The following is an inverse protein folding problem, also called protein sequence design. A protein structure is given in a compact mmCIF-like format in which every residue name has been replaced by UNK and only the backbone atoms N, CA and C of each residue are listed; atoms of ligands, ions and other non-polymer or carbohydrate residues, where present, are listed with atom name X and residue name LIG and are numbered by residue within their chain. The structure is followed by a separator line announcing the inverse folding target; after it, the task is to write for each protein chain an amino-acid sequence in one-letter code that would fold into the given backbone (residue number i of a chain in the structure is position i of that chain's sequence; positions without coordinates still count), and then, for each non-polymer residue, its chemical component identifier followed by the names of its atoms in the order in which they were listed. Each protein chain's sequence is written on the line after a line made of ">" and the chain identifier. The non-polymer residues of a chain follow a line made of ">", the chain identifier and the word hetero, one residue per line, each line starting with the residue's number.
data_IF_652433453542
#
_entry.id   IF_652433453542
#
_cell.length_a   1.000
_cell.length_b   1.000
_cell.length_c   1.000
_cell.angle_alpha   90.00
_cell.angle_beta   90.00
_cell.angle_gamma   90.00
#
_symmetry.space_group_name_H-M   'P 1'
#
loop_
_entity.id
_entity.type
_entity.pdbx_description
1 polymer ?
#
# COMPACT_ATOMS: atom_id res chain seq x y z
N UNK A 1 -14.66 -10.27 21.40
CA UNK A 1 -15.03 -9.68 22.73
C UNK A 1 -14.17 -9.22 23.43
N UNK A 2 -14.26 -7.62 23.56
CA UNK A 2 -13.16 -6.43 23.94
C UNK A 2 -13.11 -7.30 25.51
N UNK A 3 -11.59 -6.87 25.84
CA UNK A 3 -11.30 -7.43 27.46
C UNK A 3 -12.02 -6.12 27.86
N UNK A 4 -12.99 -6.38 29.22
CA UNK A 4 -13.35 -5.41 30.67
C UNK A 4 -12.27 -4.82 31.30
N UNK A 5 -11.17 -5.26 30.97
CA UNK A 5 -9.93 -4.46 31.63
C UNK A 5 -9.36 -3.22 30.51
N UNK A 6 -9.44 -2.98 29.23
CA UNK A 6 -9.07 -2.34 28.32
C UNK A 6 -9.01 -1.20 28.63
N UNK A 7 -8.20 -0.26 29.09
CA UNK A 7 -7.46 0.83 29.35
C UNK A 7 -7.83 1.84 28.12
N UNK A 8 -7.04 1.13 27.43
CA UNK A 8 -6.64 2.03 25.84
C UNK A 8 -6.71 0.85 24.32
N UNK A 9 -6.80 1.44 23.44
CA UNK A 9 -6.69 0.91 22.21
C UNK A 9 -5.63 1.67 21.08
N UNK A 10 -5.32 1.24 20.85
CA UNK A 10 -4.40 1.74 19.51
C UNK A 10 -4.47 0.84 17.62
N UNK A 11 -4.73 1.93 17.30
CA UNK A 11 -4.87 1.54 15.49
C UNK A 11 -3.28 2.40 15.00
N UNK A 12 -3.13 1.27 14.07
CA UNK A 12 -2.27 1.95 12.64
C UNK A 12 -3.14 2.08 11.55
N UNK A 13 -2.71 2.76 11.03
CA UNK A 13 -3.32 3.26 9.37
C UNK A 13 -1.68 3.08 8.28
N UNK A 14 -1.86 2.18 7.51
CA UNK A 14 -0.58 1.46 6.80
C UNK A 14 -1.03 1.99 5.51
N UNK A 15 -0.37 2.85 4.69
CA UNK A 15 -0.42 3.89 4.08
C UNK A 15 0.92 3.70 2.73
N UNK A 16 0.65 4.21 1.29
CA UNK A 16 1.51 4.77 0.32
C UNK A 16 2.21 5.86 0.38
N UNK A 17 3.54 6.03 0.96
CA UNK A 17 3.91 7.31 1.23
C UNK A 17 3.93 7.91 0.26
N UNK A 18 3.68 9.79 0.58
CA UNK A 18 3.36 10.54 -0.47
C UNK A 18 1.71 10.11 -0.69
N UNK A 19 1.61 9.67 -1.53
CA UNK A 19 0.24 9.86 -2.09
C UNK A 19 -0.67 9.54 -1.30
N UNK A 20 -1.07 8.39 -0.16
CA UNK A 20 -2.02 8.67 1.09
C UNK A 20 -1.61 9.07 1.99
N UNK A 21 -0.61 9.99 2.23
CA UNK A 21 -0.47 10.91 3.51
C UNK A 21 -1.54 11.51 4.11
N UNK A 22 -2.16 12.26 3.56
CA UNK A 22 -3.42 13.20 3.85
C UNK A 22 -4.13 12.35 4.44
N UNK A 23 -4.72 10.83 3.34
CA UNK A 23 -5.81 10.36 3.87
C UNK A 23 -5.31 9.19 5.04
N UNK A 24 -4.19 8.91 5.59
CA UNK A 24 -4.07 7.92 6.75
C UNK A 24 -4.22 9.08 8.16
N UNK A 25 -3.67 10.91 7.57
CA UNK A 25 -3.50 11.55 8.62
C UNK A 25 -5.15 11.90 9.03
N UNK A 26 -5.81 12.20 8.10
CA UNK A 26 -7.36 12.03 8.21
C UNK A 26 -8.34 11.01 9.52
N UNK A 27 -8.17 9.74 8.41
CA UNK A 27 -8.83 8.25 9.36
C UNK A 27 -7.86 8.63 11.11
N UNK A 28 -6.33 8.56 10.96
CA UNK A 28 -6.08 8.50 12.60
C UNK A 28 -6.74 10.09 13.43
N UNK A 29 -6.67 10.96 12.89
CA UNK A 29 -7.32 12.13 13.52
C UNK A 29 -8.90 12.17 13.98
N UNK A 30 -9.12 11.69 12.98
CA UNK A 30 -11.02 10.86 12.81
C UNK A 30 -11.13 10.25 13.98
N UNK A 31 -10.18 9.55 14.32
CA UNK A 31 -10.52 8.39 15.05
C UNK A 31 -10.44 9.02 16.51
N UNK A 32 -9.59 9.83 17.05
CA UNK A 32 -9.03 10.21 18.11
C UNK A 32 -10.49 11.23 18.18
N UNK A 33 -10.91 12.40 17.69
CA UNK A 33 -12.00 13.01 17.80
C UNK A 33 -13.11 12.40 17.89
N UNK A 34 -13.39 11.43 16.94
CA UNK A 34 -14.99 10.36 17.38
C UNK A 34 -14.87 10.05 18.72
N UNK A 35 -13.58 9.47 19.44
CA UNK A 35 -13.66 8.77 20.33
C UNK A 35 -13.85 10.22 21.89
N UNK A 36 -13.61 11.32 21.26
CA UNK A 36 -13.61 12.43 22.70
C UNK A 36 -15.05 12.89 22.71
N UNK A 37 -15.97 12.68 21.78
CA UNK A 37 -17.37 12.85 21.89
C UNK A 37 -18.11 11.77 23.10
N UNK A 38 -17.52 10.76 23.44
CA UNK A 38 -17.46 9.59 24.68
C UNK A 38 -16.78 10.32 25.52
N UNK A 39 -15.65 11.18 26.13
CA UNK A 39 -15.08 11.16 27.32
C UNK A 39 -13.95 10.89 27.05
N UNK A 40 -13.11 9.92 26.03
CA UNK A 40 -12.26 9.18 26.02
C UNK A 40 -10.75 10.87 25.13
N UNK A 41 -10.00 10.10 25.66
CA UNK A 41 -8.69 11.35 25.14
C UNK A 41 -8.00 10.11 23.81
N UNK A 42 -7.18 10.89 23.17
CA UNK A 42 -6.20 10.37 22.37
C UNK A 42 -4.95 11.20 21.93
N UNK A 43 -4.62 10.78 20.91
CA UNK A 43 -3.10 11.01 20.41
C UNK A 43 -3.25 10.69 19.08
N UNK A 44 -2.93 11.44 17.70
CA UNK A 44 -2.48 11.05 16.95
C UNK A 44 -0.90 10.77 16.25
N UNK A 45 -0.49 10.23 15.67
CA UNK A 45 1.19 10.51 15.24
C UNK A 45 1.77 9.83 13.99
N UNK A 46 2.19 10.11 13.16
CA UNK A 46 3.60 9.24 12.19
C UNK A 46 4.57 8.64 12.88
N UNK A 47 4.77 7.71 12.61
CA UNK A 47 6.34 6.40 12.49
C UNK A 47 7.47 7.98 11.98
N UNK A 48 7.90 7.74 13.19
CA UNK A 48 9.47 8.78 12.83
C UNK A 48 10.35 8.35 12.06
N UNK A 49 10.45 6.90 11.63
CA UNK A 49 11.34 6.03 10.88
C UNK A 49 10.88 6.38 9.26
N UNK A 50 9.84 6.71 8.89
CA UNK A 50 8.89 6.97 8.01
C UNK A 50 9.49 8.09 6.99
N UNK A 51 9.97 9.03 8.37
CA UNK A 51 10.28 10.65 7.75
C UNK A 51 11.72 10.44 7.15
N UNK A 52 12.14 11.14 6.11
CA UNK A 52 11.04 11.94 5.31
C UNK A 52 10.34 10.54 4.02
N UNK A 53 8.72 11.18 3.87
CA UNK A 53 8.74 9.81 3.10
C UNK A 53 9.14 9.95 1.66
N UNK A 54 8.54 8.52 1.36
CA UNK A 54 8.98 8.83 -0.24
C UNK A 54 7.83 7.93 -1.01
N UNK A 55 7.66 8.45 -2.62
CA UNK A 55 6.65 7.55 -3.06
C UNK A 55 6.40 6.58 -3.44
N UNK A 56 5.00 5.98 -2.52
CA UNK A 56 4.51 4.46 -2.88
C UNK A 56 5.37 3.65 -1.91
N UNK A 57 6.08 3.90 -0.98
CA UNK A 57 7.06 3.25 0.36
C UNK A 57 5.93 3.33 0.95
N UNK A 58 5.63 2.18 1.80
CA UNK A 58 4.68 1.84 2.94
C UNK A 58 5.33 2.66 3.96
N UNK A 59 4.55 3.13 5.01
CA UNK A 59 4.46 4.28 5.56
C UNK A 59 3.03 4.16 6.55
N UNK A 60 3.37 4.40 7.93
CA UNK A 60 2.60 4.04 8.89
C UNK A 60 1.89 5.46 9.81
N UNK A 61 0.85 5.13 10.30
CA UNK A 61 0.89 6.45 11.05
C UNK A 61 -0.69 5.86 12.83
N UNK A 62 -0.29 6.16 13.66
CA UNK A 62 -0.78 5.61 14.79
C UNK A 62 -2.08 6.33 15.13
N UNK A 63 -2.80 6.04 16.07
CA UNK A 63 -4.31 7.05 16.22
C UNK A 63 -4.20 5.83 18.03
N UNK A 64 -3.94 6.61 19.16
CA UNK A 64 -4.24 6.28 20.44
C UNK A 64 -5.10 6.55 20.94
N UNK A 65 -6.33 6.05 21.42
CA UNK A 65 -7.52 6.17 22.27
C UNK A 65 -7.43 5.46 23.71
N UNK A 66 -7.54 6.65 24.62
CA UNK A 66 -6.98 6.05 26.10
C UNK A 66 -8.98 6.08 26.64
N UNK A 67 -9.03 6.02 28.12
CA UNK A 67 -10.54 5.96 28.46
C UNK A 67 -9.98 6.93 29.81
N UNK A 68 -8.79 7.77 29.80
CA UNK A 68 -8.10 9.56 30.15
C UNK A 68 -6.89 9.60 30.21
N UNK A 69 -6.67 10.76 30.71
CA UNK A 69 -5.37 11.04 30.66
C UNK A 69 -3.45 10.02 31.03
N UNK A 70 -4.32 9.83 32.03
CA UNK A 70 -3.25 8.84 32.67
C UNK A 70 -2.93 7.62 31.97
N UNK A 71 -3.89 7.16 31.66
CA UNK A 71 -3.59 5.52 30.76
C UNK A 71 -3.07 6.21 28.79
N UNK A 72 -3.33 7.49 28.99
CA UNK A 72 -2.83 8.09 27.40
C UNK A 72 -1.27 7.94 27.65
N UNK A 73 -0.93 8.45 28.36
CA UNK A 73 0.56 9.05 29.35
C UNK A 73 1.36 7.67 28.82
N UNK A 74 0.83 7.06 29.84
CA UNK A 74 1.34 5.33 30.16
C UNK A 74 1.35 4.66 28.52
N UNK A 75 0.66 5.01 27.66
CA UNK A 75 0.67 4.04 26.27
C UNK A 75 1.36 5.25 25.38
N UNK A 76 1.66 6.43 25.72
CA UNK A 76 2.24 7.06 24.55
C UNK A 76 3.93 7.32 24.51
N UNK A 77 4.36 6.56 26.17
CA UNK A 77 6.31 5.95 26.30
C UNK A 77 6.63 4.80 25.29
N UNK A 78 6.12 5.39 24.02
CA UNK A 78 6.35 4.14 22.82
C UNK A 78 6.59 4.72 21.67
N UNK A 79 7.75 4.91 20.84
CA UNK A 79 7.78 5.53 19.31
C UNK A 79 7.04 4.78 18.47
N UNK A 80 7.21 3.55 18.31
CA UNK A 80 6.23 3.10 17.56
C UNK A 80 5.40 1.66 18.47
N UNK A 81 4.33 1.41 18.29
CA UNK A 81 3.26 0.43 18.94
C UNK A 81 3.70 -0.80 18.66
N UNK A 82 4.47 -1.83 19.18
CA UNK A 82 4.72 -3.26 18.90
C UNK A 82 3.50 -4.07 18.92
N UNK A 83 2.57 -3.72 19.25
CA UNK A 83 1.39 -4.59 19.31
C UNK A 83 0.43 -3.69 19.13
N UNK A 84 -1.02 -3.39 18.46
CA UNK A 84 -2.11 -2.89 18.05
C UNK A 84 -2.94 -3.72 17.98
N UNK A 85 -4.01 -3.10 18.15
CA UNK A 85 -5.62 -3.61 18.37
C UNK A 85 -6.37 -3.77 16.73
N UNK A 86 -5.93 -2.72 16.03
CA UNK A 86 -6.22 -2.63 14.80
C UNK A 86 -5.05 -2.41 13.55
N UNK A 87 -4.82 -2.87 12.76
CA UNK A 87 -4.04 -2.45 11.34
C UNK A 87 -5.14 -2.26 9.96
N UNK A 88 -4.70 -0.95 9.74
CA UNK A 88 -6.05 -0.57 8.35
C UNK A 88 -4.90 -0.31 7.56
N UNK A 89 -5.01 -1.14 6.65
CA UNK A 89 -4.59 -0.93 4.95
C UNK A 89 -5.72 -0.17 4.13
N UNK A 90 -4.76 0.73 3.74
CA UNK A 90 -5.52 1.40 2.96
C UNK A 90 -4.87 1.34 0.92
N UNK A 91 -4.58 0.46 0.97
CA UNK A 91 -3.99 -0.14 -0.16
C UNK A 91 -4.17 -1.43 0.04
N UNK A 92 -4.91 -2.56 -0.68
CA UNK A 92 -4.87 -4.52 -0.54
C UNK A 92 -3.87 -4.91 -0.88
N UNK A 93 -2.85 -4.12 -2.12
CA UNK A 93 -1.50 -4.93 -1.97
C UNK A 93 -0.64 -4.48 -1.24
N UNK A 94 -0.72 -3.88 -0.04
CA UNK A 94 0.24 -3.70 1.64
C UNK A 94 0.31 -5.17 1.89
N UNK A 95 -1.06 -5.64 1.89
CA UNK A 95 -1.00 -7.41 2.51
C UNK A 95 -0.07 -8.07 2.15
N UNK A 96 0.80 -8.01 0.83
CA UNK A 96 1.71 -8.54 0.20
C UNK A 96 3.34 -8.32 0.76
N UNK A 97 3.72 -7.50 2.18
CA UNK A 97 4.46 -6.90 3.54
C UNK A 97 4.38 -5.74 3.35
N UNK A 98 5.02 -5.41 4.18
CA UNK A 98 5.11 -3.91 4.87
C UNK A 98 7.29 -3.60 5.13
N UNK A 99 7.47 -3.01 3.84
CA UNK A 99 9.48 -2.68 4.37
C UNK A 99 9.29 -0.93 3.78
N UNK A 100 9.65 -0.66 4.99
CA UNK A 100 9.66 1.17 4.88
C UNK A 100 11.23 1.38 4.79
N UNK A 101 12.57 0.65 5.19
CA UNK A 101 13.81 0.83 5.28
C UNK A 101 14.15 -0.84 5.19
N UNK A 102 15.13 -0.59 4.55
CA UNK A 102 16.20 -1.61 3.98
C UNK A 102 16.33 -2.46 5.45
N UNK A 103 17.00 -1.63 6.49
CA UNK A 103 17.08 -2.49 7.88
C UNK A 103 15.97 -3.31 8.70
N UNK A 104 14.95 -3.04 8.54
CA UNK A 104 13.54 -3.76 9.12
C UNK A 104 13.57 -4.61 8.42
N UNK A 105 14.00 -4.44 6.87
CA UNK A 105 12.97 -5.88 6.13
C UNK A 105 12.02 -6.05 5.96
N UNK A 106 11.18 -7.01 5.40
CA UNK A 106 9.71 -7.20 4.88
C UNK A 106 9.09 -7.71 5.76
N UNK A 107 8.18 -6.86 6.85
CA UNK A 107 7.16 -7.57 7.65
C UNK A 107 5.57 -8.03 7.17
N UNK A 108 5.27 -8.68 7.64
CA UNK A 108 3.67 -9.21 7.65
C UNK A 108 2.59 -8.11 7.83
N UNK A 109 1.85 -7.77 6.94
CA UNK A 109 1.00 -6.35 7.46
C UNK A 109 0.65 -6.44 8.56
N UNK A 110 -0.18 -7.99 9.12
CA UNK A 110 -0.69 -8.57 10.63
C UNK A 110 0.16 -8.57 11.49
N UNK A 111 1.60 -8.45 11.16
CA UNK A 111 2.36 -8.71 12.81
C UNK A 111 2.08 -8.14 14.20
N UNK A 112 2.02 -6.25 13.74
CA UNK A 112 1.69 -5.62 15.08
C UNK A 112 0.62 -6.40 15.50
N UNK A 113 -0.38 -6.65 14.46
CA UNK A 113 -1.91 -7.33 15.17
C UNK A 113 -1.95 -8.06 16.36
N UNK A 114 -2.89 -7.56 17.44
CA UNK A 114 -2.62 -8.83 18.78
C UNK A 114 -3.76 -10.10 18.20
N UNK A 115 -3.40 -10.97 19.57
CA UNK A 115 -4.42 -12.23 19.04
C UNK A 115 -5.34 -11.06 19.19
N UNK A 116 -6.80 -12.29 18.01
CA UNK A 116 -7.65 -11.79 18.37
C UNK A 116 -8.17 -10.35 17.84
N UNK A 117 -6.79 -9.45 17.45
CA UNK A 117 -7.56 -8.09 16.89
C UNK A 117 -8.17 -8.24 15.76
N UNK A 118 -7.89 -6.84 15.21
CA UNK A 118 -8.65 -6.70 13.46
C UNK A 118 -7.41 -6.29 12.31
N UNK A 119 -7.11 -6.56 11.04
CA UNK A 119 -6.64 -6.31 9.90
C UNK A 119 -7.67 -6.17 8.79
N UNK A 120 -7.94 -4.39 8.55
CA UNK A 120 -8.71 -3.82 7.65
C UNK A 120 -8.20 -3.69 6.66
N UNK A 121 -8.77 -4.19 5.43
CA UNK A 121 -8.15 -3.54 4.16
C UNK A 121 -8.85 -3.28 3.62
N UNK A 122 -8.75 -1.74 2.88
CA UNK A 122 -9.38 -1.17 2.00
C UNK A 122 -9.53 -2.08 0.49
N UNK A 123 -10.37 -2.80 -0.36
CA UNK A 123 -10.02 -3.70 -1.40
C UNK A 123 -11.71 -3.66 -1.94
N UNK A 124 -11.61 -4.29 -3.24
CA UNK A 124 -12.59 -4.50 -4.06
C UNK A 124 -12.82 -6.13 -4.31
N UNK A 125 -12.18 -6.69 -3.63
CA UNK A 125 -11.43 -8.18 -3.72
C UNK A 125 -12.01 -8.76 -2.52
N UNK A 126 -12.57 -10.09 -2.60
CA UNK A 126 -13.02 -10.65 -1.67
C UNK A 126 -12.27 -10.98 -0.43
N UNK A 127 -12.52 -11.06 0.87
CA UNK A 127 -11.46 -11.75 1.86
C UNK A 127 -10.60 -12.60 1.64
N UNK A 128 -10.67 -13.89 0.67
CA UNK A 128 -10.15 -14.97 0.54
C UNK A 128 -9.00 -14.96 -0.77
N UNK A 129 -9.42 -13.95 -1.53
CA UNK A 129 -8.29 -13.45 -2.56
C UNK A 129 -7.27 -12.16 -1.79
N UNK A 130 -7.82 -11.68 -0.93
CA UNK A 130 -7.41 -10.57 0.06
C UNK A 130 -5.72 -11.96 1.00
N UNK A 131 -6.39 -12.57 1.59
CA UNK A 131 -5.94 -13.64 2.84
C UNK A 131 -4.90 -14.69 1.43
N UNK A 132 -4.85 -15.02 0.43
CA UNK A 132 -4.36 -15.32 -0.33
C UNK A 132 -2.89 -14.83 -0.57
N UNK A 133 -3.02 -13.74 -0.90
CA UNK A 133 -1.87 -12.82 -1.06
C UNK A 133 -1.26 -12.25 0.22
N UNK A 134 -1.72 -12.83 1.47
CA UNK A 134 -1.32 -12.40 2.88
C UNK A 134 -0.49 -13.24 3.73
N UNK A 135 0.66 -12.80 4.19
CA UNK A 135 1.50 -13.99 4.45
C UNK A 135 0.98 -14.66 6.26
N UNK A 136 1.81 -15.99 5.40
CA UNK A 136 1.14 -16.97 7.12
C UNK A 136 1.15 -16.50 8.46
N UNK A 137 -0.46 -16.31 8.84
CA UNK A 137 -0.59 -15.87 10.33
C UNK A 137 -0.10 -16.78 10.95
N UNK A 138 0.78 -16.26 12.32
CA UNK A 138 1.32 -16.96 13.33
C UNK A 138 0.37 -17.12 14.55
N UNK A 139 -0.75 -16.34 14.34
CA UNK A 139 -1.86 -16.14 15.57
C UNK A 139 -3.57 -15.83 14.90
N UNK A 140 -4.54 -16.08 15.21
CA UNK A 140 -5.71 -16.12 15.11
C UNK A 140 -6.03 -14.20 15.09
N UNK A 141 -6.48 -13.89 14.07
CA UNK A 141 -6.89 -12.42 13.71
C UNK A 141 -7.75 -12.55 12.92
N UNK A 142 -9.05 -11.18 12.64
CA UNK A 142 -10.32 -10.95 12.13
C UNK A 142 -9.41 -10.16 10.29
N UNK A 143 -9.80 -10.39 9.48
CA UNK A 143 -9.74 -9.60 8.28
C UNK A 143 -10.79 -8.99 7.87
N UNK A 144 -11.18 -8.01 7.77
CA UNK A 144 -11.60 -6.86 7.39
C UNK A 144 -11.86 -6.40 6.00
N UNK A 145 -12.92 -6.83 5.19
CA UNK A 145 -12.01 -5.78 4.00
C UNK A 145 -13.29 -4.55 4.18
N UNK A 146 -12.75 -2.99 4.23
CA UNK A 146 -13.45 -2.00 3.55
C UNK A 146 -13.76 -1.95 2.38
N UNK A 147 -15.14 -1.83 2.14
CA UNK A 147 -15.56 -1.59 0.64
C UNK A 147 -14.68 -0.29 -0.44
N UNK A 148 -14.10 -0.96 -1.13
CA UNK A 148 -13.80 0.12 -2.11
C UNK A 148 -12.17 0.05 -2.48
N UNK A 149 -11.39 0.40 -3.82
CA UNK A 149 -10.17 0.44 -3.82
C UNK A 149 -9.17 1.53 -3.36
N UNK A 150 -7.78 1.22 -3.70
CA UNK A 150 -7.50 1.82 -3.01
C UNK A 150 -7.17 3.33 -3.81
N UNK A 151 -7.22 4.89 -2.72
CA UNK A 151 -7.36 5.57 -2.95
C UNK A 151 -6.00 6.63 -2.99
N UNK A 152 -5.94 6.57 -4.58
CA UNK A 152 -5.07 7.63 -5.42
C UNK A 152 -5.42 8.99 -5.83
N UNK A 153 -4.73 10.24 -5.81
CA UNK A 153 -5.29 11.22 -6.76
C UNK A 153 -4.40 11.35 -7.73
N UNK A 154 -2.87 11.29 -7.62
CA UNK A 154 -1.54 11.66 -8.11
C UNK A 154 -0.85 12.20 -7.23
N UNK A 155 0.39 12.69 -7.21
CA UNK A 155 1.65 13.47 -6.64
C UNK A 155 0.88 14.54 -5.55
N UNK A 156 1.42 14.38 -4.20
CA UNK A 156 0.28 15.17 -3.22
C UNK A 156 -0.87 15.82 -2.98
N UNK A 157 -1.90 15.29 -3.76
CA UNK A 157 -3.57 15.62 -4.37
C UNK A 157 -3.62 14.63 -3.53
N UNK A 158 -4.62 14.79 -2.62
CA UNK A 158 -5.80 13.87 -1.59
C UNK A 158 -7.03 14.13 -2.69
N UNK A 159 -7.18 12.43 -2.69
CA UNK A 159 -8.84 11.93 -3.52
C UNK A 159 -9.68 12.44 -2.36
N UNK A 160 -10.84 13.12 -2.32
CA UNK A 160 -11.77 13.06 -1.30
C UNK A 160 -12.76 11.91 -1.91
N UNK A 161 -12.20 10.96 -1.91
CA UNK A 161 -13.72 9.50 -2.50
C UNK A 161 -14.08 8.67 -1.32
N UNK A 162 -14.39 9.73 0.13
CA UNK A 162 -14.56 9.49 1.27
C UNK A 162 -14.35 8.07 1.79
N UNK A 163 -13.42 7.56 1.36
CA UNK A 163 -12.07 5.96 2.09
C UNK A 163 -11.97 6.48 3.50
N UNK A 164 -11.48 7.43 4.06
CA UNK A 164 -11.75 7.63 5.29
C UNK A 164 -12.79 7.28 6.19
N UNK A 165 -14.01 7.72 5.50
CA UNK A 165 -15.19 8.00 6.26
C UNK A 165 -15.56 6.77 6.00
N UNK A 166 -15.40 5.29 4.88
CA UNK A 166 -15.91 4.38 4.92
C UNK A 166 -14.43 3.57 6.16
N UNK A 167 -13.11 3.45 6.10
CA UNK A 167 -12.73 2.92 7.30
C UNK A 167 -13.24 3.43 8.62
N UNK A 168 -13.75 4.71 9.22
CA UNK A 168 -13.94 4.76 10.35
C UNK A 168 -15.28 3.95 10.51
N UNK A 169 -16.19 3.78 10.20
CA UNK A 169 -17.37 3.19 9.97
C UNK A 169 -17.25 1.95 9.75
N UNK A 170 -16.05 1.03 9.28
CA UNK A 170 -15.87 -0.28 9.66
C UNK A 170 -15.12 -0.30 10.97
N UNK A 171 -14.28 0.49 10.96
CA UNK A 171 -13.53 0.37 12.35
C UNK A 171 -14.52 0.41 13.75
N UNK A 172 -15.78 1.27 13.65
CA UNK A 172 -16.85 1.20 14.81
C UNK A 172 -17.69 0.32 14.45
N UNK A 173 -17.51 -0.99 13.79
CA UNK A 173 -17.83 -1.94 13.43
C UNK A 173 -16.99 -2.81 14.75
N UNK A 174 -16.09 -3.45 14.75
CA UNK A 174 -15.04 -3.82 14.96
C UNK A 174 -14.93 -3.59 16.15
N UNK A 175 -15.05 -1.94 16.67
CA UNK A 175 -14.43 -1.63 18.16
C UNK A 175 -15.47 -0.39 18.51
N UNK A 176 -17.03 -0.67 18.14
CA UNK A 176 -17.95 -0.12 18.86
C UNK A 176 -17.71 0.63 19.97
N UNK A 177 -16.70 -0.22 21.31
CA UNK A 177 -17.21 0.22 22.53
C UNK A 177 -15.86 1.72 22.53
N UNK A 178 -15.40 1.73 21.71
CA UNK A 178 -14.07 2.71 21.79
C UNK A 178 -14.45 3.96 20.11
N UNK A 179 -14.96 3.70 19.25
CA UNK A 179 -16.16 4.26 18.51
C UNK A 179 -16.70 4.19 18.08
N UNK A 180 -17.49 4.62 18.48
CA UNK A 180 -19.20 4.54 17.83
C UNK A 180 -19.92 4.82 16.78
N UNK A 181 -20.22 4.61 15.83
CA UNK A 181 -20.85 4.69 14.62
C UNK A 181 -21.38 6.04 14.38
N UNK A 182 -22.11 6.36 15.43
CA UNK A 182 -23.05 7.47 16.01
C UNK A 182 -22.13 8.61 16.10
N UNK A 183 -21.02 8.30 16.93
CA UNK A 183 -19.77 9.85 17.40
C UNK A 183 -19.82 10.05 16.16
N UNK A 184 -19.18 8.82 14.88
CA UNK A 184 -18.22 8.94 13.63
C UNK A 184 -19.32 9.90 13.03
N UNK A 185 -20.77 9.41 12.73
CA UNK A 185 -21.50 10.47 11.98
C UNK A 185 -21.27 11.57 12.29
N UNK A 186 -21.61 11.99 13.65
CA UNK A 186 -21.58 13.45 14.14
C UNK A 186 -20.75 14.08 14.39
N UNK A 187 -19.30 13.66 14.49
CA UNK A 187 -18.19 14.41 13.28
C UNK A 187 -18.12 14.46 12.03
N UNK A 188 -18.39 13.62 11.28
CA UNK A 188 -18.00 13.74 10.00
C UNK A 188 -19.36 14.74 9.55
N UNK A 189 -20.42 14.85 10.45
CA UNK A 189 -21.40 15.74 10.08
C UNK A 189 -20.89 17.33 10.78
N UNK A 190 -20.44 17.46 11.44
CA UNK A 190 -19.98 18.84 11.89
C UNK A 190 -18.98 19.02 11.18
N UNK A 191 -18.03 18.43 10.51
CA UNK A 191 -16.69 18.76 9.75
C UNK A 191 -17.05 19.16 8.80
N UNK A 192 -18.03 18.49 7.72
CA UNK A 192 -18.16 18.47 6.50
C UNK A 192 -19.73 19.12 6.10
N UNK A 193 -20.74 19.50 6.93
CA UNK A 193 -21.90 19.47 6.58
C UNK A 193 -22.55 18.66 5.40
N UNK A 194 -21.85 17.97 4.78
CA UNK A 194 -22.19 16.69 3.94
C UNK A 194 -22.92 15.38 4.37
N UNK A 195 -24.17 15.04 4.01
CA UNK A 195 -25.20 13.86 4.51
C UNK A 195 -24.08 13.07 3.35
N UNK A 196 -23.71 13.20 2.13
CA UNK A 196 -23.33 11.94 1.55
C UNK A 196 -21.75 11.28 2.06
N UNK A 197 -21.03 11.98 2.81
CA UNK A 197 -19.89 11.85 3.63
C UNK A 197 -20.35 11.19 4.96
N UNK A 198 -21.45 11.10 5.48
CA UNK A 198 -22.13 10.73 6.67
C UNK A 198 -22.59 9.30 6.31
N UNK A 199 -22.96 8.89 4.49
CA UNK A 199 -23.85 8.00 4.34
C UNK A 199 -22.42 7.12 3.94
N UNK A 200 -21.30 7.76 3.57
CA UNK A 200 -20.20 6.77 3.07
C UNK A 200 -19.44 5.99 4.58
N UNK A 201 -19.80 6.77 6.10
CA UNK A 201 -19.25 6.57 6.97
C UNK A 201 -20.42 5.02 7.40
N UNK A 202 -21.78 5.06 7.15
CA UNK A 202 -22.81 4.04 6.95
C UNK A 202 -22.61 2.73 6.24
N UNK A 203 -21.94 3.37 4.71
CA UNK A 203 -21.86 2.30 3.81
C UNK A 203 -20.32 1.80 4.33
N UNK A 204 -19.12 2.23 4.68
CA UNK A 204 -18.38 0.97 5.09
C UNK A 204 -18.74 0.22 6.41
N UNK A 205 -19.52 0.68 7.20
CA UNK A 205 -20.12 -0.17 8.19
C UNK A 205 -20.77 -1.66 7.98
N UNK A 206 -21.83 -1.18 7.11
CA UNK A 206 -22.82 -2.44 6.57
C UNK A 206 -21.92 -3.03 5.70
N UNK A 207 -21.07 -2.49 4.76
CA UNK A 207 -20.44 -3.15 3.38
C UNK A 207 -19.11 -3.82 4.48
N UNK A 208 -18.81 -3.80 5.51
CA UNK A 208 -17.56 -4.56 6.08
C UNK A 208 -17.49 -5.77 5.57
N UNK A 209 -16.82 -6.54 5.58
CA UNK A 209 -17.09 -8.28 5.23
C UNK A 209 -15.81 -8.49 5.89
N UNK A 210 -16.51 -9.33 7.59
CA UNK A 210 -15.66 -10.10 8.45
C UNK A 210 -15.04 -11.53 8.15
N UNK A 211 -13.71 -11.62 7.74
CA UNK A 211 -13.20 -12.94 7.77
C UNK A 211 -12.35 -13.80 9.49
N UNK A 212 -13.23 -14.48 9.87
CA UNK A 212 -11.78 -15.01 10.89
C UNK A 212 -10.55 -15.47 10.31
N UNK A 213 -9.40 -15.48 10.85
CA UNK A 213 -8.03 -16.28 10.10
C UNK A 213 -7.52 -16.87 11.36
N UNK A 214 -7.40 -18.07 11.29
CA UNK A 214 -6.64 -18.98 11.99
C UNK A 214 -5.27 -19.39 11.93
N UNK A 215 -4.30 -19.31 12.94
CA UNK A 215 -3.01 -19.62 12.51
C UNK A 215 -2.59 -20.31 11.71
N UNK A 216 -1.48 -20.50 10.41
CA UNK A 216 -1.66 -21.14 9.66
C UNK A 216 -2.41 -20.68 8.22
N UNK A 217 -3.34 -20.35 8.14
CA UNK A 217 -3.95 -19.64 6.63
C UNK A 217 -3.15 -18.29 6.26
N UNK A 218 -3.58 -18.27 4.91
CA UNK A 218 -2.24 -17.18 4.39
C UNK A 218 -1.52 -17.84 3.52
N UNK A 219 -0.91 -16.90 2.96
CA UNK A 219 0.60 -17.72 2.08
C UNK A 219 1.96 -17.97 2.43
N UNK A 220 2.65 -18.69 2.36
CA UNK A 220 4.30 -18.80 2.71
C UNK A 220 5.28 -18.54 1.74
N UNK A 221 4.49 -17.95 0.33
CA UNK A 221 5.83 -17.79 -1.27
C UNK A 221 6.44 -16.25 -0.72
N UNK A 222 5.48 -15.53 0.01
CA UNK A 222 6.44 -14.48 -0.26
C UNK A 222 8.48 -14.34 0.67
N UNK A 223 8.86 -13.85 -0.22
CA UNK A 223 10.22 -13.37 0.72
C UNK A 223 10.57 -13.04 2.21
N UNK A 224 10.98 -13.88 2.97
CA UNK A 224 11.47 -13.53 4.60
C UNK A 224 12.77 -12.73 4.71
N UNK A 225 12.29 -11.54 3.92
CA UNK A 225 13.47 -10.32 4.36
C UNK A 225 13.87 -10.12 5.69
N UNK A 226 14.99 -10.70 6.60
CA UNK A 226 15.05 -10.35 7.97
C UNK A 226 16.43 -9.93 8.06
N UNK A 227 17.01 -9.05 8.65
CA UNK A 227 18.17 -8.73 9.03
C UNK A 227 18.71 -8.30 10.31
N UNK A 228 19.93 -9.23 10.91
CA UNK A 228 20.50 -9.41 11.79
C UNK A 228 20.96 -7.15 12.30
N UNK A 229 20.53 -7.07 12.99
CA UNK A 229 21.25 -5.40 13.30
C UNK A 229 22.49 -5.30 14.31
N UNK A 230 23.43 -4.82 13.50
CA UNK A 230 24.31 -4.65 14.46
C UNK A 230 24.09 -3.95 15.84
N UNK A 231 24.42 -4.85 17.05
CA UNK A 231 24.79 -3.76 18.37
C UNK A 231 25.39 -2.83 18.71
N UNK A 232 25.82 -2.26 19.22
CA UNK A 232 26.60 -0.86 19.68
C UNK A 232 27.84 -1.03 19.81
N UNK A 233 28.44 -2.37 20.04
CA UNK A 233 29.86 -2.91 20.11
C UNK A 233 30.63 -3.10 18.97
N UNK A 234 29.44 -3.54 17.76
CA UNK A 234 29.47 -4.46 16.56
C UNK A 234 29.42 -3.46 15.36
N UNK A 235 29.00 -2.61 15.93
CA UNK A 235 28.76 -1.21 14.92
C UNK A 235 30.47 -0.69 14.39
N UNK A 236 30.81 -0.59 13.34
CA UNK A 236 31.82 0.11 12.56
C UNK A 236 32.53 1.32 13.18
N UNK A 237 33.38 1.94 13.95
CA UNK A 237 34.15 3.01 13.67
C UNK A 237 33.56 3.85 12.65
N UNK A 238 32.83 4.72 12.96
CA UNK A 238 32.23 6.10 12.28
C UNK A 238 30.91 5.62 11.14
N UNK A 239 30.71 4.31 11.90
CA UNK A 239 29.14 4.22 10.99
C UNK A 239 29.24 3.66 9.33
N UNK A 240 30.38 3.22 8.82
CA UNK A 240 31.05 2.91 7.42
C UNK A 240 30.27 2.07 7.26
N UNK A 241 29.67 2.10 6.06
CA UNK A 241 29.05 1.24 4.91
C UNK A 241 29.79 0.87 3.85
N UNK A 242 30.25 -0.38 3.62
CA UNK A 242 30.73 -0.95 2.19
C UNK A 242 30.21 -0.17 1.11
N UNK A 243 30.77 0.37 0.19
CA UNK A 243 30.38 0.56 -1.61
C UNK A 243 30.34 -0.80 -2.17
N UNK A 244 29.00 -0.40 -2.89
CA UNK A 244 29.06 -1.91 -3.55
C UNK A 244 29.69 -1.92 -5.04
N UNK A 245 29.69 -2.84 -5.47
CA UNK A 245 30.78 -2.33 -6.50
C UNK A 245 29.46 -1.68 -8.38
N UNK A 246 30.13 -1.09 -9.09
CA UNK A 246 29.52 -0.98 -10.24
C UNK A 246 28.83 -2.22 -10.83
N UNK A 247 27.25 -1.94 -10.82
CA UNK A 247 26.59 -2.79 -11.46
C UNK A 247 25.80 -4.19 -10.69
N UNK A 248 26.32 -4.01 -9.42
CA UNK A 248 25.53 -4.79 -8.02
C UNK A 248 24.32 -3.80 -7.74
N UNK A 249 23.54 -4.66 -7.68
CA UNK A 249 22.09 -4.06 -6.32
C UNK A 249 22.35 -3.99 -5.14
N UNK A 250 21.84 -3.22 -4.55
CA UNK A 250 22.03 -3.38 -2.58
C UNK A 250 21.04 -4.36 -2.17
N UNK A 251 21.79 -5.78 -1.92
CA UNK A 251 20.78 -7.01 -1.74
C UNK A 251 19.52 -6.93 -0.16
N UNK A 252 19.70 -5.85 0.48
CA UNK A 252 19.28 -5.41 1.57
C UNK A 252 17.97 -4.00 1.70
N UNK A 253 17.98 -3.98 0.17
CA UNK A 253 16.43 -2.96 0.01
C UNK A 253 15.86 -3.79 -1.24
N UNK A 254 14.67 -4.38 -1.31
CA UNK A 254 14.14 -4.97 -2.29
C UNK A 254 12.63 -3.39 -2.15
N UNK A 255 12.74 -3.41 -3.53
CA UNK A 255 11.80 -1.98 -3.64
C UNK A 255 10.44 -2.04 -4.03
N UNK A 256 10.06 -4.02 -4.38
CA UNK A 256 9.10 -4.23 -4.65
C UNK A 256 7.74 -4.16 -3.63
N UNK A 257 8.02 -3.91 -2.41
CA UNK A 257 7.38 -3.74 -1.22
C UNK A 257 6.35 -1.95 -1.74
N UNK A 258 7.05 -1.30 -2.42
CA UNK A 258 6.37 0.38 -2.64
C UNK A 258 5.24 -0.01 -4.01
N UNK A 259 5.27 -1.17 -4.53
CA UNK A 259 3.84 -1.55 -5.96
C UNK A 259 2.80 -1.92 -5.28
N UNK A 260 2.01 -0.66 -6.06
CA UNK A 260 0.32 -1.28 -6.35
C UNK A 260 0.12 -1.80 -7.68
N UNK A 261 0.95 -1.37 -8.99
CA UNK A 261 0.59 -2.21 -9.61
C UNK A 261 2.62 -2.27 -10.17
N UNK A 262 2.51 -3.32 -11.44
CA UNK A 262 3.76 -3.87 -11.75
C UNK A 262 3.70 -3.77 -13.65
N UNK A 263 4.88 -3.53 -13.91
CA UNK A 263 4.60 -3.28 -15.30
C UNK A 263 4.98 -4.94 -15.64
N UNK A 264 4.13 -5.38 -16.78
CA UNK A 264 4.14 -6.21 -17.90
C UNK A 264 4.72 -6.33 -19.13
N UNK A 265 6.06 -6.87 -19.68
CA UNK A 265 6.23 -6.62 -20.94
C UNK A 265 6.04 -7.72 -22.03
N UNK A 266 4.78 -7.04 -23.81
CA UNK A 266 5.34 -8.13 -24.68
C UNK A 266 6.17 -7.75 -25.27
N UNK A 267 6.91 -8.89 -25.11
CA UNK A 267 8.39 -9.07 -25.84
C UNK A 267 7.76 -8.79 -27.27
N UNK A 268 7.03 -9.45 -28.09
CA UNK A 268 7.13 -9.61 -29.17
C UNK A 268 6.80 -8.55 -29.65
N UNK A 269 6.39 -7.55 -29.49
CA UNK A 269 5.62 -6.43 -29.69
C UNK A 269 6.30 -5.16 -29.40
N UNK A 270 8.12 -5.78 -28.75
CA UNK A 270 8.83 -4.75 -28.45
C UNK A 270 9.69 -4.13 -29.36
N UNK A 271 9.88 -3.29 -29.88
CA UNK A 271 10.60 -2.55 -31.37
C UNK A 271 11.99 -1.98 -30.60
N UNK A 272 12.55 -2.89 -29.31
CA UNK A 272 14.07 -2.47 -28.43
C UNK A 272 14.30 -1.01 -28.45
N UNK A 273 13.20 -0.17 -28.61
CA UNK A 273 13.90 1.67 -28.33
C UNK A 273 14.38 2.27 -27.33
N UNK A 274 14.96 1.41 -26.31
CA UNK A 274 15.39 1.67 -25.31
C UNK A 274 14.94 2.36 -24.34
N UNK A 275 13.55 2.99 -24.50
CA UNK A 275 12.82 4.28 -23.67
C UNK A 275 12.79 4.15 -22.10
N UNK A 276 12.16 2.89 -22.13
CA UNK A 276 11.63 2.07 -20.54
C UNK A 276 12.93 2.35 -20.00
N UNK A 277 14.27 1.80 -20.62
CA UNK A 277 15.37 1.90 -19.67
C UNK A 277 15.50 2.93 -19.82
N UNK A 278 16.29 3.95 -20.16
CA UNK A 278 16.62 4.96 -20.00
C UNK A 278 15.92 6.27 -19.06
N UNK A 279 14.29 6.17 -19.46
CA UNK A 279 13.44 6.46 -18.45
C UNK A 279 13.19 5.83 -17.16
N UNK A 280 13.79 4.97 -16.76
CA UNK A 280 13.48 4.51 -15.43
C UNK A 280 13.99 5.12 -14.36
N UNK A 281 13.73 5.36 -13.65
CA UNK A 281 14.48 6.51 -11.93
C UNK A 281 15.17 5.39 -11.23
N UNK A 282 14.71 3.70 -11.11
CA UNK A 282 14.92 2.50 -10.71
C UNK A 282 16.06 2.06 -11.00
N UNK A 283 16.20 2.52 -12.38
CA UNK A 283 17.39 1.06 -13.54
C UNK A 283 16.56 -0.14 -13.09
N UNK A 284 15.42 -0.44 -13.20
CA UNK A 284 14.96 -1.78 -13.04
C UNK A 284 14.95 -2.34 -14.36
N UNK A 285 15.32 -1.99 -15.55
CA UNK A 285 15.44 -2.59 -16.49
C UNK A 285 16.86 -2.94 -17.00
N UNK A 286 17.21 -4.33 -17.39
CA UNK A 286 18.17 -5.01 -17.90
C UNK A 286 17.89 -5.00 -19.38
N UNK A 287 19.27 -4.47 -20.09
CA UNK A 287 19.33 -5.58 -21.45
C UNK A 287 19.78 -6.60 -21.53
N UNK A 288 18.70 -7.46 -22.08
CA UNK A 288 18.94 -8.93 -22.33
C UNK A 288 19.97 -8.87 -23.79
N UNK A 289 20.64 -10.32 -23.72
CA UNK A 289 21.64 -11.12 -24.91
C UNK A 289 21.33 -10.57 -26.22
N UNK A 290 19.48 -10.62 -26.21
CA UNK A 290 18.51 -10.03 -27.79
C UNK A 290 18.01 -8.44 -28.02
N UNK A 291 18.65 -7.56 -27.22
CA UNK A 291 18.22 -6.34 -27.14
C UNK A 291 16.84 -5.96 -26.56
N UNK A 292 16.46 -6.96 -26.32
CA UNK A 292 15.09 -6.88 -25.30
C UNK A 292 15.38 -6.04 -24.09
N UNK A 293 14.42 -5.28 -23.35
CA UNK A 293 14.27 -4.89 -21.95
C UNK A 293 13.55 -5.71 -21.00
N UNK A 294 14.80 -6.57 -20.11
CA UNK A 294 13.60 -7.46 -18.79
C UNK A 294 13.64 -6.32 -17.95
N UNK A 295 12.62 -6.62 -16.73
CA UNK A 295 12.09 -5.75 -15.36
C UNK A 295 12.75 -6.97 -14.30
N UNK A 296 13.47 -6.02 -14.00
CA UNK A 296 14.16 -6.93 -12.34
C UNK A 296 13.11 -6.40 -11.25
N UNK A 297 12.39 -7.28 -11.43
CA UNK A 297 10.79 -7.27 -10.50
C UNK A 297 11.46 -6.84 -8.98
N UNK A 298 12.54 -7.03 -8.34
CA UNK A 298 13.19 -6.99 -7.26
C UNK A 298 12.98 -5.79 -6.86
N UNK A 299 13.29 -4.78 -8.09
CA UNK A 299 13.97 -3.46 -7.98
C UNK A 299 13.11 -2.53 -8.80
N UNK A 300 11.98 -2.83 -8.77
CA UNK A 300 10.70 -2.35 -9.76
C UNK A 300 10.00 -1.84 -8.67
N UNK A 301 9.73 -0.45 -8.38
CA UNK A 301 8.67 0.64 -7.76
C UNK A 301 7.26 0.44 -8.49
N UNK A 302 6.97 -0.29 -9.20
CA UNK A 302 5.82 -0.07 -10.26
C UNK A 302 5.42 1.35 -10.66
N UNK A 303 6.31 2.57 -10.61
CA UNK A 303 5.65 4.15 -11.06
C UNK A 303 5.14 3.93 -12.03
N UNK A 304 5.17 3.22 -13.49
CA UNK A 304 4.44 3.07 -14.21
C UNK A 304 4.95 4.27 -15.70
N UNK A 305 6.28 4.96 -15.48
CA UNK A 305 6.60 5.77 -16.49
C UNK A 305 6.68 5.05 -17.63
N UNK A 306 7.51 3.38 -17.62
CA UNK A 306 8.00 2.56 -18.57
C UNK A 306 6.80 2.34 -19.62
N UNK A 307 5.67 1.92 -18.79
CA UNK A 307 4.41 1.86 -20.09
C UNK A 307 3.93 3.42 -20.49
N UNK A 308 3.80 4.30 -19.82
CA UNK A 308 4.10 5.84 -20.60
C UNK A 308 4.69 6.28 -21.44
N UNK A 309 6.42 6.35 -21.44
CA UNK A 309 7.15 6.71 -22.76
C UNK A 309 7.32 5.70 -23.52
N UNK A 310 6.97 4.51 -23.25
CA UNK A 310 6.63 2.82 -24.36
C UNK A 310 5.83 4.09 -25.66
N UNK A 311 6.67 3.76 -27.20
CA UNK A 311 5.97 4.16 -28.10
C UNK A 311 5.02 3.40 -28.93
N UNK A 312 5.24 1.89 -28.35
CA UNK A 312 4.27 1.05 -29.13
C UNK A 312 3.43 0.78 -27.72
N UNK A 313 1.87 0.99 -28.17
CA UNK A 313 0.66 0.69 -27.79
C UNK A 313 0.54 -0.92 -26.98
N UNK A 314 0.69 -1.05 -25.80
CA UNK A 314 -0.10 -1.99 -24.90
C UNK A 314 1.93 -2.89 -24.60
N UNK A 315 2.70 -2.72 -25.31
CA UNK A 315 3.41 -3.17 -25.16
C UNK A 315 4.00 -3.54 -24.33
N UNK A 316 4.40 -2.06 -22.80
CA UNK A 316 4.20 -2.39 -21.41
C UNK A 316 2.89 -1.96 -21.03
N UNK A 317 2.12 -2.95 -19.89
CA UNK A 317 0.77 -2.47 -19.51
C UNK A 317 1.31 -2.68 -17.48
N UNK A 318 0.27 -1.64 -17.46
CA UNK A 318 0.61 -1.90 -15.38
C UNK A 318 -0.49 -2.71 -15.25
N UNK A 319 -0.47 -3.87 -14.31
CA UNK A 319 -1.13 -4.85 -14.00
C UNK A 319 -1.10 -4.67 -12.27
N UNK A 320 -2.30 -4.68 -11.65
CA UNK A 320 -2.61 -5.03 -10.13
C UNK A 320 -1.29 -5.80 -9.75
N UNK A 321 -0.98 -5.40 -8.28
CA UNK A 321 0.44 -6.34 -7.71
C UNK A 321 -0.20 -7.21 -6.98
N UNK A 322 -1.66 -7.51 -6.83
CA UNK A 322 -2.14 -8.45 -6.27
C UNK A 322 -2.34 -10.08 -7.02
N UNK A 323 -2.64 -9.89 -8.38
CA UNK A 323 -2.41 -10.62 -9.29
C UNK A 323 -1.26 -11.49 -9.42
N UNK A 324 -0.10 -11.51 -8.50
CA UNK A 324 0.77 -12.29 -9.09
C UNK A 324 1.79 -12.15 -7.85
N UNK A 325 2.13 -13.76 -7.77
CA UNK A 325 2.68 -14.66 -6.74
C UNK A 325 4.11 -14.33 -6.54
N UNK A 326 5.10 -14.26 -7.42
CA UNK A 326 6.59 -13.85 -7.30
C UNK A 326 7.06 -12.73 -8.19
N UNK A 327 8.40 -12.45 -7.73
CA UNK A 327 9.60 -11.56 -8.51
C UNK A 327 10.15 -11.76 -9.46
N UNK A 328 10.08 -13.26 -10.12
CA UNK A 328 10.97 -13.67 -10.98
C UNK A 328 11.09 -13.04 -12.42
N UNK A 329 12.22 -13.40 -12.95
CA UNK A 329 12.58 -12.94 -14.48
C UNK A 329 11.39 -13.33 -15.60
N UNK A 330 11.24 -12.53 -16.11
CA UNK A 330 10.33 -12.84 -17.05
C UNK A 330 10.54 -12.91 -18.97
N UNK A 331 11.74 -12.86 -18.61
CA UNK A 331 12.24 -12.78 -20.25
C UNK A 331 12.63 -14.57 -20.30
N UNK A 332 13.27 -15.34 -19.83
CA UNK A 332 13.34 -16.15 -19.31
C UNK A 332 12.45 -17.51 -19.92
N UNK A 333 11.04 -17.16 -19.06
CA UNK A 333 10.43 -17.63 -19.48
C UNK A 333 9.87 -17.49 -21.20
N UNK A 334 9.84 -16.28 -21.54
CA UNK A 334 9.28 -16.21 -23.11
C UNK A 334 10.19 -16.80 -23.74
N UNK A 335 11.83 -16.68 -23.57
CA UNK A 335 12.70 -17.09 -23.78
C UNK A 335 12.63 -18.95 -24.49
N UNK A 336 12.09 -19.25 -23.33
CA UNK A 336 11.81 -21.05 -23.50
C UNK A 336 10.67 -21.48 -23.86
N UNK A 337 9.17 -20.71 -23.44
CA UNK A 337 7.99 -20.78 -24.28
C UNK A 337 7.22 -19.70 -24.73
N UNK A 338 7.34 -19.13 -25.85
CA UNK A 338 6.96 -17.99 -26.34
C UNK A 338 5.11 -18.21 -25.93
N UNK A 339 4.73 -19.17 -26.50
CA UNK A 339 2.91 -19.14 -26.34
C UNK A 339 2.79 -19.53 -24.96
N UNK A 340 3.48 -20.12 -24.55
CA UNK A 340 3.05 -20.44 -22.81
C UNK A 340 3.25 -18.51 -22.60
N UNK A 341 4.45 -17.78 -22.55
CA UNK A 341 3.82 -16.30 -21.97
C UNK A 341 3.84 -15.57 -21.93
N UNK A 342 3.04 -15.28 -23.90
CA UNK A 342 1.53 -14.94 -24.95
C UNK A 342 0.25 -15.00 -23.59
N UNK A 343 -0.02 -16.46 -23.46
CA UNK A 343 -0.78 -16.71 -22.59
C UNK A 343 -1.02 -16.14 -21.14
N UNK A 344 -0.11 -16.00 -20.80
CA UNK A 344 0.32 -15.73 -19.41
C UNK A 344 0.31 -14.35 -19.31
N UNK A 345 0.79 -13.58 -20.09
CA UNK A 345 0.96 -11.84 -21.03
C UNK A 345 -0.42 -11.39 -20.46
N UNK A 346 -1.24 -12.20 -21.50
CA UNK A 346 -2.62 -12.20 -22.03
C UNK A 346 -3.93 -12.26 -20.80
N UNK A 347 -3.88 -13.22 -19.41
CA UNK A 347 -4.14 -13.75 -18.94
C UNK A 347 -4.36 -12.57 -17.84
N UNK A 348 -2.88 -11.99 -17.49
CA UNK A 348 -2.35 -11.06 -16.43
C UNK A 348 -3.15 -9.80 -16.81
N UNK A 349 -2.59 -9.66 -17.71
CA UNK A 349 -2.70 -8.14 -18.27
C UNK A 349 -4.13 -7.73 -18.79
N UNK A 350 -4.80 -8.63 -19.65
CA UNK A 350 -6.08 -8.85 -20.44
C UNK A 350 -5.64 -7.88 -21.66
N UNK A 351 -4.75 -7.80 -22.14
CA UNK A 351 -4.35 -7.28 -23.59
C UNK A 351 -3.99 -8.51 -24.58
N UNK A 352 -4.13 -8.44 -26.08
CA UNK A 352 -3.70 -9.24 -26.63
C UNK A 352 -2.26 -9.20 -26.98
N UNK A 353 -1.29 -10.46 -26.76
CA UNK A 353 -0.22 -10.99 -27.36
C UNK A 353 0.48 -10.40 -28.60
N UNK A 354 -0.67 -10.83 -29.57
CA UNK A 354 -0.21 -10.61 -30.88
C UNK A 354 -0.20 -9.20 -31.54
N UNK A 355 1.24 -9.01 -31.85
CA UNK A 355 1.96 -7.82 -32.53
C UNK A 355 0.55 -7.17 -33.90
N UNK A 356 -0.15 -8.39 -34.68
CA UNK A 356 -1.25 -8.01 -35.89
C UNK A 356 -2.59 -7.37 -35.21
N UNK A 357 -2.53 -7.57 -34.07
CA UNK A 357 -3.95 -7.42 -33.39
C UNK A 357 -4.19 -6.07 -32.49
N UNK A 358 -3.46 -4.89 -33.08
CA UNK A 358 -3.73 -3.61 -32.56
C UNK A 358 -4.57 -3.35 -32.41
N UNK A 359 -5.73 -3.47 -30.98
CA UNK A 359 -6.32 -2.37 -30.41
C UNK A 359 -6.40 -1.11 -30.83
N UNK A 360 -7.49 -0.57 -31.39
CA UNK A 360 -7.53 1.05 -31.60
C UNK A 360 -6.85 1.75 -30.44
N UNK A 361 -6.20 2.73 -30.26
CA UNK A 361 -6.11 3.55 -29.38
C UNK A 361 -7.44 3.85 -28.66
N UNK A 362 -7.44 3.11 -27.54
CA UNK A 362 -8.71 3.73 -26.52
C UNK A 362 -8.67 5.55 -26.16
N UNK A 363 -8.88 6.13 -26.79
CA UNK A 363 -9.15 7.49 -25.83
C UNK A 363 -8.87 7.22 -24.31
N UNK A 364 -8.20 7.43 -23.52
CA UNK A 364 -8.56 6.75 -22.28
C UNK A 364 -9.60 7.84 -22.05
N UNK A 365 -10.74 7.58 -22.07
CA UNK A 365 -11.52 8.13 -21.39
C UNK A 365 -11.02 7.94 -19.77
N UNK A 366 -11.06 9.19 -18.72
CA UNK A 366 -10.08 9.13 -17.61
C UNK A 366 -10.36 8.24 -17.00
N UNK A 367 -9.62 7.09 -16.47
CA UNK A 367 -8.98 6.16 -15.50
C UNK A 367 -8.48 7.25 -14.67
N UNK A 368 -8.61 7.77 -13.65
CA UNK A 368 -8.23 9.14 -12.81
C UNK A 368 -7.05 8.08 -12.02
N UNK A 369 -5.67 8.67 -12.38
CA UNK A 369 -5.07 8.16 -11.24
C UNK A 369 -4.00 7.48 -12.49
N UNK A 370 -3.16 7.99 -13.13
CA UNK A 370 -1.66 8.21 -13.06
C UNK A 370 -1.29 9.08 -13.98
N UNK A 371 -1.00 10.55 -13.29
CA UNK A 371 -0.36 11.93 -13.96
C UNK A 371 0.08 12.65 -13.42
N UNK A 372 1.75 12.30 -13.63
CA UNK A 372 2.49 13.17 -12.92
C UNK A 372 2.65 14.66 -13.32
N UNK A 373 2.84 14.65 -14.92
CA UNK A 373 2.77 15.79 -15.84
C UNK A 373 2.03 16.55 -16.67
N UNK A 374 0.31 16.68 -16.69
CA UNK A 374 0.35 17.44 -17.07
C UNK A 374 -0.38 18.66 -16.80
N UNK A 375 0.84 19.43 -16.20
CA UNK A 375 0.22 21.16 -16.51
C UNK A 375 0.79 21.92 -16.92
N UNK A 376 0.28 22.67 -18.05
CA UNK A 376 1.50 23.70 -18.13
C UNK A 376 1.53 24.44 -17.46
N UNK A 377 2.82 25.40 -17.01
CA UNK A 377 3.20 26.57 -16.23
C UNK A 377 2.54 27.58 -17.34
N UNK A 378 1.60 28.54 -17.64
CA UNK A 378 1.70 29.77 -17.53
C UNK A 378 0.77 30.49 -18.01
N UNK A 379 0.20 31.82 -17.17
CA UNK A 379 -0.33 32.70 -17.73
C UNK A 379 -1.60 33.28 -17.06
N UNK A 380 -2.38 33.41 -16.33
CA UNK A 380 -2.65 35.01 -16.07
C UNK A 380 -3.86 35.37 -15.07
N UNK A 381 -3.18 36.84 -14.22
CA UNK A 381 -3.99 37.86 -13.40
C UNK A 381 -2.85 37.69 -12.59
N UNK A 382 -2.49 39.27 -12.13
CA UNK A 382 -2.52 40.17 -12.60
C UNK A 382 -3.15 40.89 -11.47
N UNK A 383 -2.22 41.70 -11.34
CA UNK A 383 -2.87 42.73 -9.80
C UNK A 383 -3.76 43.47 -9.96
N UNK A 384 -4.50 43.70 -8.67
CA UNK A 384 -5.42 44.74 -8.22
C UNK A 384 -6.17 43.57 -7.24
#
# INVERSE_FOLDING_TARGET
>A
MNDPQQTSITVEVVYRGIFQKTLAQRICRSIVLAARKRGHTGTAFARYGDSPERNGVPAKQFAVVAINDLELEASMAKYEPAVVDVSIAVDDTLVKGVESWAWYGRQPIWKPVRKDGFLLVTSTNTPDEVLAQTDTALRPYTLVIVPGGASFAGLWVFKDDHTDYRCLGALAKVLPDWVRLEDVKALIKEQTKDEGAVQSAQYGYDGATLRPVKAGEGTSGHEVLQFEKPGWTTMRPGIVVDARKPGERNPQYKKYGARTLRPVVNFDTCIKCTMCWLDCPDECFEVTPEGHYEVVYQACIGCGICAQVCPVKDCIVMVDELKFEDNEDKWQFWKKDHDGYNKWFEEKSGVSADPKVRTPAARQEGSGNANPSANPTSASGGDD
#
